data_IF_058465701386
#
_entry.id   IF_058465701386
#
_cell.length_a   1.000
_cell.length_b   1.000
_cell.length_c   1.000
_cell.angle_alpha   90.00
_cell.angle_beta   90.00
_cell.angle_gamma   90.00
#
_symmetry.space_group_name_H-M   'P 1'
#
loop_
_entity.id
_entity.type
_entity.pdbx_description
1 polymer ?
#
# COMPACT_ATOMS: atom_id res chain seq x y z
N UNK A 1 -14.25 17.70 3.89
CA UNK A 1 -14.65 16.77 3.54
C UNK A 1 -15.21 16.29 2.18
N UNK A 2 -13.95 16.14 1.27
CA UNK A 2 -14.58 16.12 -0.31
C UNK A 2 -14.45 14.42 -0.97
N UNK A 3 -16.12 14.72 -1.15
CA UNK A 3 -16.85 13.24 -1.61
C UNK A 3 -16.66 13.52 -3.16
N UNK A 4 -15.62 12.80 -3.80
CA UNK A 4 -15.61 12.79 -5.03
C UNK A 4 -14.77 11.33 -5.16
N UNK A 5 -14.77 10.64 -6.17
CA UNK A 5 -14.66 9.25 -6.38
C UNK A 5 -13.42 9.28 -6.94
N UNK A 6 -12.38 10.39 -7.45
CA UNK A 6 -11.23 10.41 -7.82
C UNK A 6 -10.21 10.91 -7.38
N UNK A 7 -9.26 10.13 -7.03
CA UNK A 7 -7.78 10.68 -6.73
C UNK A 7 -7.52 11.56 -7.58
N UNK A 8 -6.55 12.50 -6.50
CA UNK A 8 -5.77 13.93 -7.36
C UNK A 8 -4.62 13.36 -7.48
N UNK A 9 -3.64 14.14 -8.50
CA UNK A 9 -2.57 13.53 -8.37
C UNK A 9 -1.67 13.44 -7.72
N UNK A 10 -1.88 14.33 -6.81
CA UNK A 10 -1.19 14.55 -5.08
C UNK A 10 -1.12 13.40 -4.19
N UNK A 11 -2.22 12.82 -3.92
CA UNK A 11 -2.92 11.73 -3.67
C UNK A 11 -2.88 10.04 -3.89
N UNK A 12 -2.72 10.26 -5.16
CA UNK A 12 -1.81 9.00 -5.88
C UNK A 12 -0.13 8.89 -5.73
N UNK A 13 0.56 10.26 -5.46
CA UNK A 13 1.66 9.95 -5.18
C UNK A 13 1.72 9.73 -3.37
N UNK A 14 1.18 10.37 -2.76
CA UNK A 14 0.89 9.88 -1.30
C UNK A 14 0.82 8.54 -1.13
N UNK A 15 -0.15 8.12 -1.82
CA UNK A 15 -0.18 6.28 -1.74
C UNK A 15 0.79 5.68 -2.13
N UNK A 16 1.49 5.97 -3.10
CA UNK A 16 2.52 5.64 -3.78
C UNK A 16 4.36 5.82 -2.89
N UNK A 17 4.11 6.62 -2.02
CA UNK A 17 5.07 6.77 -1.11
C UNK A 17 4.91 5.85 0.02
N UNK A 18 3.48 5.69 0.18
CA UNK A 18 3.33 5.19 1.58
C UNK A 18 3.58 3.70 1.30
N UNK A 19 2.59 2.86 -0.13
CA UNK A 19 3.24 2.06 -0.72
C UNK A 19 4.56 1.29 -0.59
N UNK A 20 5.02 2.55 -1.00
CA UNK A 20 7.12 1.84 -1.07
C UNK A 20 7.44 2.24 0.48
N UNK A 21 6.98 2.84 1.32
CA UNK A 21 7.27 2.76 2.84
C UNK A 21 6.88 1.24 3.51
N UNK A 22 5.82 0.69 3.34
CA UNK A 22 5.12 -0.65 3.67
C UNK A 22 6.04 -1.64 3.54
N UNK A 23 6.83 -1.66 1.47
CA UNK A 23 7.49 -2.74 1.31
C UNK A 23 8.79 -2.49 1.52
N UNK A 24 9.54 -1.67 2.51
CA UNK A 24 10.26 -1.37 3.20
C UNK A 24 10.49 -1.72 4.37
N UNK A 25 9.23 -1.58 5.27
CA UNK A 25 9.12 -2.21 6.29
C UNK A 25 8.66 -3.60 6.10
N UNK A 26 8.11 -4.45 5.66
CA UNK A 26 7.77 -5.67 5.11
C UNK A 26 9.45 -6.25 4.65
N UNK A 27 9.91 -5.65 4.02
CA UNK A 27 11.38 -6.18 3.26
C UNK A 27 11.98 -6.12 4.85
N UNK A 28 12.24 -5.12 6.19
CA UNK A 28 13.33 -5.42 7.19
C UNK A 28 12.42 -6.66 8.07
N UNK A 29 11.34 -6.62 8.49
CA UNK A 29 10.47 -7.47 9.30
C UNK A 29 10.86 -8.97 8.80
N UNK A 30 10.89 -9.41 7.53
CA UNK A 30 11.28 -10.97 6.51
C UNK A 30 12.85 -10.76 7.06
N UNK A 31 13.62 -9.90 6.90
CA UNK A 31 14.94 -10.00 7.20
C UNK A 31 15.27 -10.15 8.21
N UNK A 32 14.83 -9.43 9.36
CA UNK A 32 14.94 -9.66 10.76
C UNK A 32 14.64 -10.79 11.39
N UNK A 33 13.56 -11.41 10.79
CA UNK A 33 12.73 -12.83 10.97
C UNK A 33 13.83 -14.25 10.53
N UNK A 34 14.68 -13.61 10.20
CA UNK A 34 16.04 -14.77 9.45
C UNK A 34 16.79 -14.61 10.30
N UNK A 35 16.82 -13.37 10.96
CA UNK A 35 18.14 -13.23 11.76
C UNK A 35 18.40 -13.58 13.34
N UNK A 36 16.51 -13.65 13.75
CA UNK A 36 16.77 -13.59 15.08
C UNK A 36 16.67 -15.12 15.34
N UNK A 37 17.33 -15.14 17.15
CA UNK A 37 17.39 -16.14 17.64
C UNK A 37 16.11 -16.50 18.76
N UNK A 38 15.44 -15.43 19.47
CA UNK A 38 14.41 -15.68 20.16
C UNK A 38 13.04 -15.99 19.17
N UNK A 39 12.56 -16.74 19.97
CA UNK A 39 11.26 -17.81 18.88
C UNK A 39 10.71 -16.45 19.13
N UNK A 40 9.96 -16.14 20.10
CA UNK A 40 9.03 -15.08 20.81
C UNK A 40 8.91 -13.82 19.39
N UNK A 41 10.33 -13.19 20.01
CA UNK A 41 10.49 -12.07 18.28
C UNK A 41 10.06 -12.36 16.82
N UNK A 42 10.84 -13.63 17.24
CA UNK A 42 10.73 -14.16 15.57
C UNK A 42 9.44 -14.26 15.25
N UNK A 43 8.13 -14.77 15.78
CA UNK A 43 6.55 -15.15 15.97
C UNK A 43 6.03 -13.28 15.37
N UNK A 44 6.90 -12.40 16.28
CA UNK A 44 6.32 -10.91 15.91
C UNK A 44 6.79 -10.37 14.72
N UNK A 45 8.03 -10.67 13.78
CA UNK A 45 8.10 -10.45 13.17
C UNK A 45 7.61 -11.10 11.96
N UNK A 46 7.66 -12.68 11.76
CA UNK A 46 6.36 -13.09 11.08
C UNK A 46 5.13 -12.30 11.03
N UNK A 47 4.71 -12.25 12.08
CA UNK A 47 3.28 -11.20 12.40
C UNK A 47 3.44 -9.93 11.74
N UNK A 48 4.69 -9.11 12.14
CA UNK A 48 4.48 -7.96 11.50
C UNK A 48 4.77 -8.13 9.61
N UNK A 49 5.49 -9.06 9.41
CA UNK A 49 5.30 -9.47 7.75
C UNK A 49 4.20 -9.75 7.12
N UNK A 50 3.40 -10.57 7.82
CA UNK A 50 2.10 -11.14 7.55
C UNK A 50 1.05 -9.65 7.01
N UNK A 51 1.07 -9.07 8.05
CA UNK A 51 0.27 -7.89 8.29
C UNK A 51 0.53 -6.72 7.16
N UNK A 52 1.86 -6.53 7.44
CA UNK A 52 2.63 -5.74 6.32
C UNK A 52 2.15 -6.19 4.61
N UNK A 53 2.09 -7.03 4.19
CA UNK A 53 1.65 -7.92 2.84
C UNK A 53 0.03 -7.62 3.08
N UNK A 54 -0.40 -7.69 3.98
CA UNK A 54 -2.16 -7.37 3.57
C UNK A 54 -2.08 -5.91 3.81
N UNK A 55 -1.74 -4.91 4.10
CA UNK A 55 -1.49 -3.33 4.12
C UNK A 55 -1.20 -3.23 2.34
N UNK A 56 -0.52 -3.88 1.92
CA UNK A 56 0.26 -3.94 0.70
C UNK A 56 -0.28 -3.92 -0.50
N UNK A 57 -1.21 -5.33 -0.41
CA UNK A 57 -2.56 -5.71 -1.04
C UNK A 57 -3.76 -4.44 -1.28
N UNK A 58 -3.60 -4.01 -0.08
CA UNK A 58 -4.57 -2.86 0.01
C UNK A 58 -4.79 -1.55 -0.36
N UNK A 59 -3.63 -1.16 -0.15
CA UNK A 59 -2.99 0.23 -1.32
C UNK A 59 -2.61 -0.35 -2.75
N UNK A 60 -2.44 -1.21 -3.46
CA UNK A 60 -2.48 -1.46 -4.06
C UNK A 60 -3.49 -1.62 -5.09
N UNK A 61 -4.90 -2.10 -4.35
CA UNK A 61 -6.60 -2.08 -4.65
C UNK A 61 -6.97 -0.58 -4.70
N UNK A 62 -6.45 0.17 -3.59
CA UNK A 62 -6.63 1.63 -3.70
C UNK A 62 -6.20 2.43 -4.80
N UNK A 63 -4.68 2.09 -5.24
CA UNK A 63 -4.21 2.38 -6.38
C UNK A 63 -4.86 2.34 -7.84
N UNK A 64 -5.37 0.91 -7.47
CA UNK A 64 -5.85 0.21 -9.42
C UNK A 64 -6.96 1.00 -9.38
N UNK A 65 -8.01 1.01 -7.69
CA UNK A 65 -9.52 1.88 -7.84
C UNK A 65 -8.89 3.49 -8.27
N UNK A 66 -8.42 4.18 -8.10
CA UNK A 66 -7.49 5.65 -8.19
C UNK A 66 -7.56 5.39 -9.67
N UNK A 67 -6.86 4.69 -10.18
CA UNK A 67 -6.58 4.85 -11.77
C UNK A 67 -7.55 4.57 -12.72
N UNK A 68 -8.85 3.67 -12.32
CA UNK A 68 -10.26 3.63 -12.79
C UNK A 68 -10.98 4.50 -12.75
N UNK A 69 -10.70 5.67 -11.64
CA UNK A 69 -11.58 6.91 -11.93
C UNK A 69 -10.70 7.77 -12.76
N UNK A 70 -9.96 8.18 -12.84
CA UNK A 70 -8.84 9.26 -13.92
C UNK A 70 -9.37 8.58 -15.16
N UNK A 71 -9.73 7.49 -15.60
CA UNK A 71 -10.40 7.00 -17.21
C UNK A 71 -11.96 7.54 -17.41
N UNK A 72 -12.41 7.60 -15.97
CA UNK A 72 -14.42 8.05 -16.03
C UNK A 72 -14.01 9.54 -16.38
N UNK A 73 -13.37 10.11 -15.96
CA UNK A 73 -13.80 11.51 -15.93
C UNK A 73 -12.69 12.12 -17.37
N UNK A 74 -11.90 11.40 -17.88
CA UNK A 74 -11.56 11.52 -19.29
C UNK A 74 -12.23 11.59 -20.30
N UNK A 75 -13.38 10.54 -20.33
CA UNK A 75 -14.35 10.06 -21.20
C UNK A 75 -15.80 11.45 -20.99
N UNK A 76 -15.69 12.31 -20.16
CA UNK A 76 -16.89 13.09 -19.85
C UNK A 76 -16.79 14.15 -20.41
N UNK A 77 -15.13 14.78 -21.28
CA UNK A 77 -15.15 15.79 -21.97
C UNK A 77 -15.20 16.00 -23.48
N UNK A 78 -15.03 14.49 -24.12
CA UNK A 78 -15.76 14.75 -25.37
C UNK A 78 -16.75 14.31 -25.74
N UNK A 79 -17.75 15.42 -25.83
CA UNK A 79 -19.48 15.76 -26.36
C UNK A 79 -19.64 16.65 -26.75
#
# INVERSE_FOLDING_TARGET
>A
MRIGNSIAPHEALELHELLTFKNVCATKSASMAALVKDDELKTILEQDFNTSKEHIKELQDLMVGASTAFDSASKATVG
#
